data_IF_124304822902
#
_entry.id   IF_124304822902
#
_cell.length_a   1.000
_cell.length_b   1.000
_cell.length_c   1.000
_cell.angle_alpha   90.00
_cell.angle_beta   90.00
_cell.angle_gamma   90.00
#
_symmetry.space_group_name_H-M   'P 1'
#
loop_
_entity.id
_entity.type
_entity.pdbx_description
1 polymer ?
#
# COMPACT_ATOMS: atom_id res chain seq x y z
N UNK A 1 60.60 46.75 18.05
CA UNK A 1 60.99 48.01 17.24
C UNK A 1 59.87 48.03 16.21
N UNK A 2 59.12 49.24 16.20
CA UNK A 2 59.37 50.32 15.65
C UNK A 2 60.44 50.74 14.47
N UNK A 3 59.86 51.09 13.03
CA UNK A 3 58.91 51.85 12.78
C UNK A 3 58.63 52.36 10.66
N UNK A 4 57.83 52.62 10.25
CA UNK A 4 57.77 53.25 9.10
C UNK A 4 56.83 53.13 8.12
N UNK A 5 55.66 53.46 9.42
CA UNK A 5 54.96 55.53 8.17
C UNK A 5 54.99 55.19 6.56
N UNK A 6 53.61 55.81 6.05
CA UNK A 6 52.88 56.08 6.12
C UNK A 6 51.52 56.47 5.46
N UNK A 7 50.26 56.47 5.58
CA UNK A 7 49.37 57.47 5.53
C UNK A 7 48.71 58.47 4.21
N UNK A 8 48.14 57.67 3.69
CA UNK A 8 46.35 59.06 3.64
C UNK A 8 45.14 58.59 2.78
N UNK A 9 44.70 58.39 3.10
CA UNK A 9 42.86 58.78 3.05
C UNK A 9 42.67 60.54 2.00
N UNK A 10 41.71 60.07 1.02
CA UNK A 10 41.06 61.21 0.40
C UNK A 10 39.74 60.49 -0.04
N UNK A 11 38.45 60.91 1.04
CA UNK A 11 37.02 61.18 0.57
C UNK A 11 36.51 62.03 -0.97
N UNK A 12 35.66 61.99 -1.47
CA UNK A 12 34.07 62.80 -1.74
C UNK A 12 33.46 62.25 -3.03
N UNK A 13 32.85 62.01 -3.42
CA UNK A 13 31.56 62.87 -4.11
C UNK A 13 31.47 62.28 -5.56
N UNK A 14 30.75 61.48 -6.37
CA UNK A 14 29.88 61.73 -7.04
C UNK A 14 28.85 60.70 -7.57
N UNK A 15 27.12 61.84 -7.42
CA UNK A 15 26.37 60.65 -7.44
C UNK A 15 25.98 60.61 -8.65
N UNK A 16 25.63 59.22 -9.65
CA UNK A 16 24.62 59.29 -10.15
C UNK A 16 24.21 57.96 -10.75
N UNK A 17 22.87 58.05 -10.10
CA UNK A 17 21.07 57.80 -10.62
C UNK A 17 21.53 56.66 -11.24
N UNK A 18 21.26 55.24 -10.78
CA UNK A 18 20.65 54.22 -11.68
C UNK A 18 20.05 53.07 -10.69
N UNK A 19 18.78 53.55 -10.62
CA UNK A 19 17.21 52.55 -9.47
C UNK A 19 17.11 51.11 -10.91
N UNK A 20 18.53 50.19 -10.54
CA UNK A 20 17.63 48.61 -11.11
C UNK A 20 17.24 48.35 -10.34
N UNK A 21 15.78 48.51 -10.30
CA UNK A 21 14.67 47.90 -9.11
C UNK A 21 14.78 46.15 -9.86
N UNK A 22 15.94 45.66 -9.77
CA UNK A 22 15.67 43.92 -9.38
C UNK A 22 14.71 43.19 -8.46
N UNK A 23 13.30 43.77 -9.13
CA UNK A 23 12.21 42.89 -8.75
C UNK A 23 12.44 41.73 -8.95
N UNK A 24 13.20 40.76 -7.74
CA UNK A 24 13.03 39.67 -7.45
C UNK A 24 11.24 39.02 -7.28
N UNK A 25 10.43 39.05 -8.46
CA UNK A 25 9.38 37.97 -8.07
C UNK A 25 9.74 36.95 -7.69
N UNK A 26 9.84 37.05 -6.35
CA UNK A 26 9.55 35.51 -5.90
C UNK A 26 8.17 34.88 -6.27
N UNK A 27 7.92 34.22 -7.52
CA UNK A 27 7.01 33.81 -7.87
C UNK A 27 6.73 32.62 -7.12
N UNK A 28 5.80 32.76 -6.11
CA UNK A 28 5.99 31.79 -5.50
C UNK A 28 4.91 30.48 -6.08
N UNK A 29 5.84 29.98 -6.68
CA UNK A 29 5.40 28.60 -7.26
C UNK A 29 5.25 27.79 -6.03
N UNK A 30 3.91 28.10 -6.05
CA UNK A 30 2.98 26.45 -5.14
C UNK A 30 3.80 25.39 -5.72
N UNK A 31 4.79 24.84 -4.60
CA UNK A 31 5.56 23.54 -5.08
C UNK A 31 4.51 22.52 -5.91
N UNK A 32 4.84 22.89 -6.97
CA UNK A 32 3.39 21.49 -7.90
C UNK A 32 3.93 20.04 -6.54
N UNK A 33 2.61 19.61 -6.62
CA UNK A 33 2.65 18.44 -5.66
C UNK A 33 3.45 17.58 -6.16
N UNK A 34 4.91 17.45 -5.86
CA UNK A 34 5.54 16.20 -6.45
C UNK A 34 5.07 15.11 -5.71
N UNK A 35 4.31 14.04 -6.64
CA UNK A 35 4.10 12.45 -6.62
C UNK A 35 5.55 12.21 -4.94
N UNK A 36 4.55 10.95 -4.38
CA UNK A 36 5.69 10.45 -3.58
C UNK A 36 5.03 9.07 -2.24
N UNK A 37 6.03 8.31 -2.45
CA UNK A 37 5.31 7.55 -1.70
C UNK A 37 5.35 7.21 0.10
N UNK A 38 3.92 6.44 0.30
CA UNK A 38 4.23 6.55 1.96
C UNK A 38 4.08 4.85 2.73
N UNK A 39 4.40 4.88 3.31
CA UNK A 39 4.67 3.11 3.99
C UNK A 39 5.01 3.26 5.47
N UNK A 40 5.25 1.59 5.92
CA UNK A 40 5.52 1.36 6.99
C UNK A 40 6.90 1.29 6.99
N UNK A 41 7.49 1.46 7.97
CA UNK A 41 8.94 1.27 7.93
C UNK A 41 9.32 0.79 9.62
N UNK A 42 10.81 0.01 9.60
CA UNK A 42 11.23 -0.21 11.09
C UNK A 42 12.92 0.95 10.76
N UNK A 43 13.15 1.21 11.94
CA UNK A 43 14.26 1.78 12.28
C UNK A 43 15.17 0.78 13.68
N UNK A 44 16.43 1.50 13.91
CA UNK A 44 17.02 0.79 14.60
C UNK A 44 16.31 0.47 16.14
N UNK A 45 16.71 -0.75 17.19
CA UNK A 45 16.25 -0.97 18.33
C UNK A 45 14.25 -0.85 18.40
N UNK A 46 14.14 -1.68 17.35
CA UNK A 46 12.95 -1.78 17.06
C UNK A 46 11.23 -0.75 17.00
N UNK A 47 11.97 0.44 16.99
CA UNK A 47 11.36 1.53 16.31
C UNK A 47 10.57 1.60 15.02
N UNK A 48 9.16 1.68 15.41
CA UNK A 48 8.31 1.69 14.02
C UNK A 48 7.84 3.16 13.56
N UNK A 49 7.64 3.10 12.10
CA UNK A 49 7.19 4.49 11.28
C UNK A 49 6.49 4.14 10.41
N UNK A 50 5.58 5.32 10.16
CA UNK A 50 5.25 5.66 8.84
C UNK A 50 5.94 6.48 8.32
N UNK A 51 6.65 6.35 6.75
CA UNK A 51 7.73 7.32 6.14
C UNK A 51 7.52 7.53 5.27
N UNK A 52 7.65 8.94 4.70
CA UNK A 52 7.32 9.31 3.47
C UNK A 52 8.13 9.40 2.51
N UNK A 53 8.70 9.30 1.29
CA UNK A 53 9.67 9.43 0.45
C UNK A 53 9.29 9.87 -0.79
N UNK A 54 10.12 11.16 -0.86
CA UNK A 54 9.66 11.54 -2.32
C UNK A 54 10.17 10.74 -3.30
N UNK A 55 9.65 10.98 -4.67
CA UNK A 55 10.49 10.25 -5.99
C UNK A 55 11.61 9.52 -6.16
N UNK A 56 12.49 10.73 -5.80
CA UNK A 56 14.30 10.65 -6.21
C UNK A 56 14.54 10.00 -4.28
N UNK A 57 13.84 9.38 -3.86
CA UNK A 57 14.24 8.53 -2.50
C UNK A 57 15.10 9.52 -1.34
N UNK A 58 14.58 10.75 -1.28
CA UNK A 58 14.51 12.01 -0.10
C UNK A 58 13.51 11.44 0.80
N UNK A 59 13.67 11.99 1.76
CA UNK A 59 12.86 11.21 3.18
C UNK A 59 11.97 12.48 3.21
N UNK A 60 10.44 12.67 3.24
CA UNK A 60 9.47 13.85 3.37
C UNK A 60 9.20 14.04 4.62
N UNK A 61 9.16 12.99 5.06
CA UNK A 61 8.73 13.18 7.09
C UNK A 61 8.88 11.62 7.53
N UNK A 62 8.84 11.41 8.50
CA UNK A 62 8.41 9.73 9.65
C UNK A 62 7.57 10.51 10.66
N UNK A 63 6.81 9.60 10.86
CA UNK A 63 6.05 9.78 11.83
C UNK A 63 6.16 8.51 12.67
N UNK A 64 6.60 8.83 14.20
CA UNK A 64 6.37 7.63 15.31
C UNK A 64 5.07 6.85 15.28
N UNK A 65 5.40 5.12 14.97
CA UNK A 65 3.77 4.58 15.70
C UNK A 65 4.92 3.99 16.90
N UNK A 66 3.11 3.49 17.57
CA UNK A 66 3.26 2.56 18.56
C UNK A 66 4.16 1.35 18.37
N UNK A 67 3.58 0.79 17.25
CA UNK A 67 4.15 -0.47 16.88
C UNK A 67 4.00 -0.67 14.74
N UNK A 68 4.33 -2.13 14.59
CA UNK A 68 4.39 -1.84 12.83
C UNK A 68 3.35 -1.91 12.59
N UNK A 69 3.34 -0.57 11.36
CA UNK A 69 2.03 0.08 10.46
C UNK A 69 2.62 -1.05 9.32
N UNK A 70 1.39 -1.12 8.75
CA UNK A 70 1.11 -2.09 7.62
C UNK A 70 0.72 -1.84 6.32
N UNK A 71 -0.08 -1.38 6.39
CA UNK A 71 -1.31 -0.90 4.79
C UNK A 71 -1.17 0.76 5.38
N UNK A 72 -1.19 1.23 4.15
CA UNK A 72 -1.60 2.83 4.37
C UNK A 72 -3.00 3.00 3.28
N UNK A 73 -3.93 3.42 4.00
CA UNK A 73 -5.07 3.86 3.28
C UNK A 73 -5.37 5.31 3.45
N UNK A 74 -4.90 6.25 1.70
CA UNK A 74 -5.15 7.50 1.60
C UNK A 74 -6.55 7.77 1.16
N UNK A 75 -6.91 9.08 1.96
CA UNK A 75 -8.11 9.87 1.67
C UNK A 75 -8.14 10.02 0.00
N UNK A 76 -9.43 9.89 -0.33
CA UNK A 76 -9.36 10.18 -1.80
C UNK A 76 -9.33 11.51 -1.97
N UNK A 77 -9.66 12.80 -1.44
CA UNK A 77 -9.20 14.35 -1.76
C UNK A 77 -8.94 14.84 -0.90
N UNK A 78 -9.08 14.61 0.79
CA UNK A 78 -8.22 15.33 1.34
C UNK A 78 -6.13 14.95 2.11
N UNK A 79 -5.79 15.98 2.17
CA UNK A 79 -4.60 15.61 2.60
C UNK A 79 -4.13 14.74 3.93
N UNK A 80 -5.22 13.37 4.00
CA UNK A 80 -5.32 12.82 4.66
C UNK A 80 -5.02 11.09 4.96
N UNK A 81 -4.40 10.44 5.60
CA UNK A 81 -4.00 8.68 5.27
C UNK A 81 -4.52 8.22 6.81
N UNK A 82 -4.54 7.22 6.51
CA UNK A 82 -4.48 5.81 7.85
C UNK A 82 -3.58 5.20 7.76
N UNK A 83 -2.41 4.68 8.73
CA UNK A 83 -1.95 3.86 8.82
C UNK A 83 -2.62 2.40 9.73
N UNK A 84 -2.48 1.49 9.25
CA UNK A 84 -2.74 0.52 9.34
C UNK A 84 -1.99 -0.73 10.22
N UNK A 85 -2.35 -0.57 11.31
CA UNK A 85 -1.28 -1.36 12.73
C UNK A 85 -1.48 -2.83 12.08
N UNK A 86 -0.75 -4.19 12.18
CA UNK A 86 -0.95 -5.49 12.34
C UNK A 86 0.11 -6.25 12.63
N UNK A 87 0.00 -6.67 13.55
CA UNK A 87 0.69 -7.66 14.36
C UNK A 87 2.36 -7.51 14.77
N UNK A 88 2.89 -6.91 15.62
CA UNK A 88 2.21 -6.46 16.94
C UNK A 88 0.92 -5.48 16.97
N UNK A 89 1.06 -4.46 16.04
CA UNK A 89 0.47 -3.42 15.80
C UNK A 89 -1.22 -3.99 16.02
N UNK A 90 -1.67 -3.28 16.88
CA UNK A 90 -3.73 -3.03 16.55
C UNK A 90 -3.80 -1.92 17.08
N UNK A 91 -3.48 -1.20 16.10
CA UNK A 91 -4.04 0.06 15.96
C UNK A 91 -4.15 0.73 14.52
N UNK A 92 -5.11 1.87 14.30
CA UNK A 92 -5.49 2.75 13.14
C UNK A 92 -4.79 4.42 13.46
N UNK A 93 -3.94 4.47 13.09
CA UNK A 93 -3.62 6.10 12.53
C UNK A 93 -3.72 7.11 11.96
N UNK A 94 -4.43 7.87 11.94
CA UNK A 94 -5.25 8.91 10.89
C UNK A 94 -4.11 10.29 11.60
N UNK A 95 -3.84 10.30 10.08
CA UNK A 95 -2.83 11.49 9.79
C UNK A 95 -2.55 12.60 8.70
N UNK A 96 -2.46 13.72 8.70
CA UNK A 96 -2.13 14.34 7.50
C UNK A 96 -0.90 14.00 6.42
N UNK A 97 -1.12 13.56 5.34
CA UNK A 97 0.25 12.93 4.89
C UNK A 97 0.82 13.95 4.35
N UNK A 98 0.65 15.22 4.06
CA UNK A 98 1.37 16.48 3.63
C UNK A 98 2.09 16.83 4.27
N UNK A 99 1.87 16.90 5.92
CA UNK A 99 2.64 17.59 7.47
C UNK A 99 3.25 15.96 7.87
N UNK A 100 3.12 15.59 8.13
CA UNK A 100 3.29 14.41 8.33
C UNK A 100 2.54 14.28 10.44
N UNK A 101 1.55 15.08 10.48
CA UNK A 101 0.80 15.26 11.57
C UNK A 101 0.42 14.30 12.08
N UNK A 102 0.21 13.78 13.12
CA UNK A 102 -0.61 12.70 13.80
C UNK A 102 -2.10 13.68 14.10
N UNK A 103 -3.45 12.54 13.77
CA UNK A 103 -4.81 13.40 14.20
C UNK A 103 -5.28 12.82 15.47
N UNK A 104 -5.24 11.50 15.07
CA UNK A 104 -6.50 10.64 15.74
C UNK A 104 -5.43 9.58 15.52
N UNK A 105 -5.32 8.38 16.85
CA UNK A 105 -4.93 6.88 17.29
C UNK A 105 -6.52 6.19 17.43
N UNK A 106 -6.57 5.13 17.06
CA UNK A 106 -7.73 4.06 17.29
C UNK A 106 -6.68 2.98 18.07
N UNK A 107 -7.36 2.15 19.09
CA UNK A 107 -7.05 1.26 19.24
C UNK A 107 -8.14 -0.10 18.95
N UNK A 108 -7.26 -1.39 18.76
CA UNK A 108 -8.65 -2.27 18.40
C UNK A 108 -9.47 -2.45 19.65
N UNK A 109 -10.73 -3.24 19.72
CA UNK A 109 -11.13 -3.53 20.68
C UNK A 109 -11.29 -4.62 20.89
N UNK A 110 -10.85 -5.02 22.71
CA UNK A 110 -10.47 -5.60 23.28
C UNK A 110 -10.58 -7.67 22.51
N UNK A 111 -11.92 -7.90 22.07
CA UNK A 111 -11.93 -8.92 21.50
C UNK A 111 -11.94 -8.84 19.83
N UNK A 112 -11.26 -7.67 19.38
CA UNK A 112 -10.79 -7.86 17.64
C UNK A 112 -9.48 -7.72 17.55
N UNK A 113 -9.25 -7.79 17.01
CA UNK A 113 -7.69 -7.22 16.00
C UNK A 113 -7.81 -6.73 14.45
N UNK A 114 -7.53 -5.57 14.02
CA UNK A 114 -6.69 -5.47 12.70
C UNK A 114 -6.37 -6.49 11.73
N UNK A 115 -6.92 -6.37 10.55
CA UNK A 115 -5.62 -6.75 9.53
C UNK A 115 -4.95 -6.64 8.61
N UNK A 116 -4.73 -4.84 8.63
CA UNK A 116 -3.53 -4.05 8.46
C UNK A 116 -4.11 -3.15 6.91
N UNK A 117 -5.47 -3.70 6.53
CA UNK A 117 -6.05 -2.86 5.37
C UNK A 117 -7.13 -2.12 5.60
N UNK A 118 -7.54 -1.18 4.70
CA UNK A 118 -8.53 -0.36 4.51
C UNK A 118 -8.96 0.29 2.93
N UNK A 119 -10.15 0.84 3.11
CA UNK A 119 -10.49 1.66 1.71
C UNK A 119 -11.21 2.59 2.10
N UNK A 120 -11.13 3.60 1.96
CA UNK A 120 -12.01 4.95 1.69
C UNK A 120 -13.50 5.31 0.71
N UNK A 121 -14.69 5.36 1.63
CA UNK A 121 -15.88 6.00 0.08
C UNK A 121 -15.12 6.80 -0.75
N UNK A 122 -16.00 6.75 -1.96
CA UNK A 122 -15.45 7.45 -2.94
C UNK A 122 -15.40 9.11 -2.44
N UNK A 123 -16.48 9.23 -1.58
CA UNK A 123 -16.85 10.98 -1.35
C UNK A 123 -16.12 10.94 -0.17
N UNK A 124 -14.52 10.02 0.32
CA UNK A 124 -13.71 9.97 1.79
C UNK A 124 -14.77 10.19 2.80
N UNK A 125 -15.77 10.21 3.45
CA UNK A 125 -16.95 9.79 4.57
C UNK A 125 -16.60 9.12 5.30
N UNK A 126 -16.63 7.97 4.95
CA UNK A 126 -16.24 6.31 5.36
C UNK A 126 -15.22 5.93 5.13
N UNK A 127 -14.55 5.30 6.00
CA UNK A 127 -13.32 4.20 6.01
C UNK A 127 -13.91 3.02 6.46
N UNK A 128 -13.86 1.90 4.93
CA UNK A 128 -13.83 0.96 5.89
C UNK A 128 -12.86 -0.18 6.13
N UNK A 129 -12.74 -1.02 7.35
CA UNK A 129 -11.13 -1.75 7.72
C UNK A 129 -11.33 -3.09 7.54
N UNK A 130 -10.22 -3.84 7.75
CA UNK A 130 -10.44 -5.24 7.86
C UNK A 130 -10.06 -5.97 9.27
N UNK A 131 -11.49 -6.08 10.09
CA UNK A 131 -10.71 -6.40 11.26
C UNK A 131 -11.37 -8.27 11.52
N UNK A 132 -10.93 -8.86 12.56
CA UNK A 132 -11.17 -10.25 13.21
C UNK A 132 -11.58 -10.09 14.51
N UNK A 133 -12.38 -11.33 14.74
CA UNK A 133 -12.31 -11.75 15.88
C UNK A 133 -11.15 -12.41 16.82
N UNK A 134 -10.67 -12.38 17.97
CA UNK A 134 -9.27 -12.98 18.14
C UNK A 134 -9.62 -14.35 18.58
N UNK A 135 -10.42 -15.02 18.65
CA UNK A 135 -10.64 -15.99 19.56
C UNK A 135 -11.33 -17.55 18.14
N UNK A 136 -12.21 -16.48 16.83
CA UNK A 136 -12.64 -17.24 15.90
C UNK A 136 -12.06 -16.82 14.77
N UNK A 137 -10.99 -15.46 14.33
CA UNK A 137 -11.09 -15.27 13.08
C UNK A 137 -12.07 -14.91 12.67
N UNK A 138 -13.26 -15.32 12.79
CA UNK A 138 -14.82 -14.40 11.88
C UNK A 138 -14.10 -13.31 11.66
N UNK A 139 -13.83 -12.88 10.10
CA UNK A 139 -14.01 -11.80 9.15
C UNK A 139 -15.38 -10.52 9.88
N UNK A 140 -14.78 -9.43 9.94
CA UNK A 140 -15.50 -8.43 10.01
C UNK A 140 -14.82 -7.31 9.61
N UNK A 141 -15.77 -6.47 8.43
CA UNK A 141 -15.35 -4.81 8.10
C UNK A 141 -15.83 -4.11 8.93
N UNK A 142 -15.01 -3.22 9.91
CA UNK A 142 -15.95 -2.17 10.58
C UNK A 142 -15.59 -0.89 9.79
N UNK A 143 -16.92 -0.29 9.84
CA UNK A 143 -17.13 1.22 8.98
C UNK A 143 -17.07 1.71 10.24
N UNK A 144 -16.31 2.99 9.57
CA UNK A 144 -16.25 4.79 10.49
C UNK A 144 -16.31 5.49 9.12
N UNK A 145 -17.37 6.38 10.49
CA UNK A 145 -17.25 7.76 9.69
C UNK A 145 -15.77 8.53 10.18
N UNK A 146 -15.30 9.13 9.41
CA UNK A 146 -14.66 10.12 9.26
C UNK A 146 -14.99 12.05 9.35
N UNK A 147 -14.89 12.58 10.89
CA UNK A 147 -15.84 13.99 10.92
C UNK A 147 -14.64 14.68 11.47
N UNK A 148 -14.52 15.52 11.36
CA UNK A 148 -13.58 16.95 11.99
C UNK A 148 -12.28 15.92 12.40
N UNK A 149 -11.56 15.32 11.39
CA UNK A 149 -10.23 15.18 12.00
C UNK A 149 -10.12 13.51 12.53
N UNK A 150 -11.54 12.82 12.81
CA UNK A 150 -11.98 12.03 13.79
C UNK A 150 -12.26 10.63 12.88
N UNK A 151 -11.85 9.61 12.86
CA UNK A 151 -12.72 8.58 13.12
C UNK A 151 -13.48 7.78 14.08
N UNK A 152 -14.44 7.11 13.61
CA UNK A 152 -15.74 6.81 14.63
C UNK A 152 -16.46 5.77 14.42
N UNK A 153 -16.35 4.69 14.63
CA UNK A 153 -16.96 3.32 14.34
C UNK A 153 -18.52 3.51 15.03
N UNK A 154 -19.56 2.99 13.34
CA UNK A 154 -20.24 3.61 13.40
C UNK A 154 -21.13 1.88 12.88
N UNK A 155 -20.73 1.30 12.35
CA UNK A 155 -21.54 -0.07 11.69
C UNK A 155 -20.11 -1.30 12.00
N UNK A 156 -20.69 -2.60 11.86
CA UNK A 156 -19.90 -3.48 11.14
C UNK A 156 -21.01 -4.13 10.27
N UNK A 157 -19.77 -5.01 8.93
CA UNK A 157 -19.89 -6.10 8.45
C UNK A 157 -19.55 -7.20 8.82
N UNK A 158 -20.48 -8.40 8.90
CA UNK A 158 -20.19 -9.77 8.99
C UNK A 158 -20.54 -10.81 8.15
N UNK A 159 -20.30 -12.07 8.27
CA UNK A 159 -21.03 -13.32 7.61
C UNK A 159 -20.55 -13.70 6.08
N UNK A 160 -19.12 -13.13 6.15
CA UNK A 160 -18.77 -13.46 4.55
C UNK A 160 -17.38 -14.32 4.70
N UNK A 161 -17.33 -14.85 5.92
CA UNK A 161 -15.97 -15.93 6.01
C UNK A 161 -15.33 -15.25 7.22
N UNK A 162 -14.26 -15.95 7.26
CA UNK A 162 -13.31 -15.79 8.14
C UNK A 162 -11.53 -15.15 7.14
N UNK A 163 -10.72 -14.63 8.69
CA UNK A 163 -9.98 -13.91 7.69
C UNK A 163 -9.82 -12.59 6.42
N UNK A 164 -10.50 -11.86 6.34
CA UNK A 164 -10.46 -11.36 5.84
C UNK A 164 -9.18 -9.98 5.58
N UNK A 165 -8.44 -10.49 4.58
CA UNK A 165 -7.29 -9.84 4.47
C UNK A 165 -7.30 -8.60 4.31
N UNK A 166 -7.20 -8.36 2.89
CA UNK A 166 -7.27 -6.74 1.92
C UNK A 166 -8.75 -6.20 1.77
N UNK A 167 -9.01 -5.19 1.58
CA UNK A 167 -10.68 -4.81 0.89
C UNK A 167 -10.19 -3.71 -0.23
N UNK A 168 -10.78 -2.94 -1.08
CA UNK A 168 -10.89 -2.52 -1.88
C UNK A 168 -12.21 -2.01 -1.94
N UNK A 169 -12.10 -0.34 -2.85
CA UNK A 169 -13.26 -0.03 -3.40
C UNK A 169 -13.19 -0.30 -4.55
N UNK A 170 -14.28 -0.37 -4.82
CA UNK A 170 -14.58 -0.41 -6.51
C UNK A 170 -14.97 0.66 -6.87
N UNK A 171 -15.09 0.88 -8.24
CA UNK A 171 -15.14 2.14 -9.19
C UNK A 171 -16.96 2.23 -9.07
N UNK A 172 -17.87 1.31 -8.80
CA UNK A 172 -19.56 1.25 -9.22
C UNK A 172 -19.66 2.01 -7.02
N UNK A 173 -18.49 2.27 -5.95
CA UNK A 173 -19.01 2.14 -4.87
C UNK A 173 -19.27 1.12 -3.80
N UNK A 174 -19.28 -0.22 -4.64
CA UNK A 174 -19.28 -0.99 -3.84
C UNK A 174 -17.57 -1.63 -2.98
N UNK A 175 -18.06 -2.41 -2.30
CA UNK A 175 -16.40 -2.99 -1.36
C UNK A 175 -16.08 -4.73 -2.32
N UNK A 176 -15.27 -4.68 -2.46
CA UNK A 176 -14.31 -6.06 -2.73
C UNK A 176 -13.46 -6.52 -1.46
N UNK A 177 -13.21 -7.92 -0.99
CA UNK A 177 -12.37 -8.20 0.08
C UNK A 177 -12.04 -10.04 -0.07
N UNK A 178 -10.57 -9.58 -0.13
CA UNK A 178 -10.10 -11.03 -0.17
C UNK A 178 -10.45 -11.51 1.30
N UNK A 179 -11.11 -12.87 1.15
CA UNK A 179 -11.24 -13.31 2.30
C UNK A 179 -10.27 -14.51 2.40
N UNK A 180 -8.92 -14.47 3.22
CA UNK A 180 -8.03 -15.42 3.44
C UNK A 180 -8.31 -16.86 3.59
N UNK A 181 -9.29 -17.11 4.08
CA UNK A 181 -9.90 -18.42 4.72
C UNK A 181 -9.28 -19.30 6.19
N UNK A 182 -8.05 -18.20 6.77
CA UNK A 182 -7.14 -19.36 7.52
C UNK A 182 -8.25 -18.81 9.28
N UNK A 183 -8.30 -19.76 9.35
CA UNK A 183 -8.32 -19.67 11.03
C UNK A 183 -6.75 -19.49 11.87
N UNK A 184 -6.51 -18.68 12.65
CA UNK A 184 -5.07 -18.69 13.22
C UNK A 184 -5.06 -18.31 14.76
N UNK A 185 -4.61 -18.93 15.53
CA UNK A 185 -3.62 -18.86 16.89
C UNK A 185 -2.52 -18.24 17.27
N UNK A 186 -2.42 -16.93 17.20
CA UNK A 186 -1.15 -16.18 16.75
C UNK A 186 -0.71 -16.44 15.32
N UNK A 187 0.24 -16.92 15.28
CA UNK A 187 0.73 -17.34 13.60
C UNK A 187 0.64 -18.65 13.10
N UNK A 188 0.50 -19.64 14.20
CA UNK A 188 -0.03 -21.37 13.83
C UNK A 188 -1.52 -21.55 13.02
N UNK A 189 -1.51 -21.50 12.30
CA UNK A 189 -2.99 -21.83 10.87
C UNK A 189 -3.64 -23.11 11.78
N UNK A 190 -5.10 -23.20 12.01
CA UNK A 190 -5.90 -24.23 12.65
C UNK A 190 -6.59 -24.60 11.85
N UNK A 191 -6.78 -24.43 10.64
CA UNK A 191 -7.83 -24.92 9.29
C UNK A 191 -7.01 -25.33 8.28
N UNK A 192 -5.92 -25.56 8.12
CA UNK A 192 -5.60 -25.69 6.87
C UNK A 192 -6.61 -26.89 6.09
N UNK A 193 -7.08 -28.08 6.55
CA UNK A 193 -7.25 -29.05 5.72
C UNK A 193 -9.30 -28.40 5.19
N UNK A 194 -9.56 -27.57 6.47
CA UNK A 194 -11.13 -26.84 6.09
C UNK A 194 -10.99 -25.56 5.52
N UNK A 195 -9.60 -24.68 4.99
CA UNK A 195 -9.69 -23.44 4.57
C UNK A 195 -10.78 -23.36 3.15
N UNK A 196 -11.52 -22.45 3.56
CA UNK A 196 -12.19 -22.12 2.17
C UNK A 196 -12.16 -20.36 1.99
N UNK A 197 -11.28 -20.10 1.23
CA UNK A 197 -10.86 -18.45 0.66
C UNK A 197 -11.61 -18.19 -0.15
N UNK A 198 -12.12 -17.05 -0.61
CA UNK A 198 -13.31 -16.50 -1.48
C UNK A 198 -12.82 -14.88 -1.96
N UNK A 199 -12.79 -14.68 -2.71
CA UNK A 199 -13.15 -13.40 -3.87
C UNK A 199 -14.62 -12.46 -3.33
N UNK A 200 -15.21 -11.58 -2.12
CA UNK A 200 -16.10 -11.54 -2.20
C UNK A 200 -16.82 -9.92 -2.08
N UNK A 201 -17.87 -9.55 -2.99
CA UNK A 201 -18.45 -8.39 -3.29
C UNK A 201 -19.48 -7.82 -2.30
N UNK A 202 -19.00 -7.11 -1.46
CA UNK A 202 -20.24 -6.37 -0.52
C UNK A 202 -21.17 -5.27 -1.55
N UNK A 203 -22.42 -5.11 -0.86
CA UNK A 203 -22.36 -3.84 -0.85
C UNK A 203 -22.08 -2.62 0.27
N UNK A 204 -21.46 -1.35 -0.52
CA UNK A 204 -20.90 -0.72 0.57
C UNK A 204 -21.85 0.10 2.01
N UNK A 205 -23.28 0.25 1.06
CA UNK A 205 -24.52 0.48 2.20
C UNK A 205 -24.62 0.15 3.29
N UNK A 206 -24.99 -1.29 3.19
CA UNK A 206 -25.17 -2.54 4.14
C UNK A 206 -24.51 -3.73 4.44
N UNK A 207 -23.20 -4.07 3.61
CA UNK A 207 -22.65 -5.42 3.84
C UNK A 207 -22.95 -6.69 3.60
N UNK A 208 -24.43 -6.30 2.13
CA UNK A 208 -24.68 -7.73 1.85
C UNK A 208 -24.11 -7.62 0.67
N UNK A 209 -23.99 -9.50 0.85
CA UNK A 209 -22.80 -10.20 -0.21
C UNK A 209 -23.51 -9.86 -1.53
N UNK A 210 -22.71 -9.26 -2.55
CA UNK A 210 -23.30 -9.49 -4.29
C UNK A 210 -22.96 -10.64 -4.79
N UNK A 211 -21.42 -11.04 -4.34
CA UNK A 211 -21.36 -12.55 -5.32
C UNK A 211 -20.21 -12.76 -4.30
N UNK A 212 -19.83 -13.80 -4.07
CA UNK A 212 -18.82 -14.81 -3.43
C UNK A 212 -18.06 -15.98 -4.45
N UNK A 213 -16.64 -16.00 -4.44
CA UNK A 213 -16.12 -16.96 -5.74
C UNK A 213 -15.15 -17.55 -5.36
N UNK A 214 -14.94 -18.72 -4.89
CA UNK A 214 -13.54 -19.13 -4.39
C UNK A 214 -12.71 -20.19 -5.76
N UNK A 215 -11.50 -20.52 -5.47
CA UNK A 215 -10.58 -21.01 -6.18
C UNK A 215 -10.67 -22.60 -6.41
N UNK A 216 -10.62 -23.14 -7.34
CA UNK A 216 -10.61 -24.43 -7.43
C UNK A 216 -10.20 -25.03 -5.70
N UNK A 217 -8.53 -24.48 -6.15
CA UNK A 217 -7.79 -25.15 -4.85
C UNK A 217 -7.85 -24.46 -3.45
N UNK A 218 -8.58 -24.66 -2.70
CA UNK A 218 -8.96 -23.77 -1.41
C UNK A 218 -7.75 -23.47 -0.33
N UNK A 219 -6.79 -24.25 -0.76
CA UNK A 219 -5.55 -23.85 -0.41
C UNK A 219 -5.00 -22.50 -1.16
N UNK A 220 -5.11 -21.49 -1.91
CA UNK A 220 -4.97 -20.44 -2.50
C UNK A 220 -5.49 -19.55 -1.43
N UNK A 221 -4.87 -19.08 -0.23
CA UNK A 221 -5.56 -17.72 0.90
C UNK A 221 -5.32 -16.54 -0.41
N UNK A 222 -6.49 -16.25 -0.28
CA UNK A 222 -6.32 -14.82 -1.34
C UNK A 222 -6.08 -13.91 -0.11
N UNK A 223 -5.18 -12.96 -0.59
CA UNK A 223 -4.57 -11.95 0.47
C UNK A 223 -4.60 -10.30 0.09
N UNK A 224 -4.07 -10.22 -1.32
CA UNK A 224 -4.06 -8.85 -1.82
C UNK A 224 -4.43 -8.64 -2.88
N UNK A 225 -5.65 -7.21 -3.44
CA UNK A 225 -5.85 -6.41 -4.31
C UNK A 225 -5.31 -5.77 -5.07
N UNK A 226 -5.53 -5.69 -6.29
CA UNK A 226 -5.65 -4.59 -7.36
C UNK A 226 -7.18 -4.56 -7.98
N UNK A 227 -7.05 -2.94 -8.46
CA UNK A 227 -8.78 -2.98 -8.46
C UNK A 227 -8.44 -1.92 -9.91
N UNK A 228 -8.85 -1.91 -10.94
CA UNK A 228 -9.06 -0.85 -12.01
C UNK A 228 -9.74 -0.52 -12.25
N UNK A 229 -9.90 0.82 -13.22
CA UNK A 229 -11.37 1.34 -13.28
C UNK A 229 -12.33 1.06 -14.04
N UNK A 230 -12.35 0.25 -14.80
CA UNK A 230 -13.16 -0.69 -15.55
C UNK A 230 -13.63 -1.67 -14.69
N UNK A 231 -13.18 -1.98 -13.47
CA UNK A 231 -13.86 -2.68 -12.01
C UNK A 231 -13.61 -4.44 -12.40
N UNK A 232 -11.82 -4.50 -12.64
CA UNK A 232 -11.58 -6.03 -13.38
C UNK A 232 -11.13 -5.79 -11.68
N UNK A 233 -10.69 -7.08 -11.01
CA UNK A 233 -10.08 -7.00 -9.83
C UNK A 233 -9.00 -8.50 -9.94
N UNK A 234 -7.87 -8.06 -9.88
CA UNK A 234 -6.46 -8.72 -9.78
C UNK A 234 -6.38 -9.47 -8.41
N UNK A 235 -6.04 -10.20 -8.02
CA UNK A 235 -5.92 -11.18 -6.59
C UNK A 235 -4.63 -11.65 -6.49
N UNK A 236 -3.73 -11.53 -5.41
CA UNK A 236 -2.35 -12.64 -4.84
C UNK A 236 -2.72 -13.50 -3.73
N UNK A 237 -2.23 -14.19 -3.86
CA UNK A 237 -2.39 -15.50 -3.25
C UNK A 237 -0.96 -15.86 -2.33
N UNK A 238 -1.14 -16.24 -1.03
CA UNK A 238 -0.53 -17.49 -0.69
C UNK A 238 -0.85 -18.93 -0.41
N UNK A 239 -0.01 -19.84 -1.09
CA UNK A 239 -0.58 -20.89 -1.05
C UNK A 239 0.09 -21.56 0.21
N UNK A 240 -0.88 -22.40 0.54
CA UNK A 240 -0.90 -23.65 2.08
C UNK A 240 -0.86 -24.72 1.66
N UNK A 241 -0.80 -25.33 0.74
CA UNK A 241 -1.03 -26.52 0.55
C UNK A 241 0.71 -27.48 0.20
N UNK A 242 0.93 -28.20 -0.70
CA UNK A 242 2.22 -28.96 -0.53
C UNK A 242 3.17 -27.99 -0.89
N UNK A 243 4.13 -27.96 -0.24
CA UNK A 243 5.55 -27.45 -0.49
C UNK A 243 6.20 -28.19 -2.14
N UNK A 244 5.92 -28.83 -2.75
CA UNK A 244 6.42 -29.00 -4.20
C UNK A 244 4.99 -28.58 -5.49
N UNK A 245 3.93 -28.41 -4.67
CA UNK A 245 3.40 -27.56 -5.91
C UNK A 245 3.31 -26.05 -6.12
N UNK A 246 3.45 -26.06 -7.43
CA UNK A 246 3.44 -24.22 -7.78
C UNK A 246 2.22 -23.70 -8.30
N UNK A 247 1.15 -23.28 -7.90
CA UNK A 247 0.14 -22.82 -8.79
C UNK A 247 -0.28 -21.16 -9.17
N UNK A 248 -0.17 -21.30 -9.94
CA UNK A 248 -0.84 -19.46 -10.24
C UNK A 248 -1.50 -19.19 -9.28
N UNK A 249 -0.14 -18.28 -8.33
CA UNK A 249 -0.68 -17.16 -7.54
C UNK A 249 -1.57 -16.09 -7.60
N UNK A 250 -1.94 -15.95 -8.78
CA UNK A 250 -2.60 -14.53 -9.17
C UNK A 250 -3.24 -14.78 -10.47
N UNK A 251 -5.08 -14.31 -10.01
CA UNK A 251 -5.86 -14.56 -10.80
C UNK A 251 -6.65 -13.17 -10.73
N UNK A 252 -7.58 -13.08 -12.10
CA UNK A 252 -8.47 -11.97 -12.52
C UNK A 252 -9.57 -12.62 -12.32
N UNK A 253 -10.94 -11.67 -11.90
CA UNK A 253 -12.25 -11.71 -12.06
C UNK A 253 -12.59 -10.42 -12.28
N UNK A 254 -14.02 -10.41 -12.71
CA UNK A 254 -15.09 -9.24 -12.94
C UNK A 254 -16.09 -9.48 -12.11
N UNK A 255 -16.82 -8.61 -11.78
CA UNK A 255 -18.13 -8.77 -11.25
C UNK A 255 -19.19 -9.62 -11.80
N UNK A 256 -19.89 -10.57 -11.85
CA UNK A 256 -20.46 -11.05 -12.72
C UNK A 256 -20.18 -12.10 -13.55
N UNK A 257 -19.08 -12.17 -13.16
CA UNK A 257 -17.91 -13.37 -13.67
C UNK A 257 -18.59 -14.75 -12.77
N UNK A 258 -18.26 -16.01 -13.69
CA UNK A 258 -18.40 -16.94 -12.61
C UNK A 258 -17.25 -17.68 -12.33
N UNK A 259 -15.83 -17.35 -12.45
CA UNK A 259 -15.18 -18.29 -12.52
C UNK A 259 -13.46 -17.01 -12.39
N UNK A 260 -12.53 -17.32 -11.28
CA UNK A 260 -11.22 -16.65 -11.07
C UNK A 260 -10.69 -17.05 -12.49
N UNK A 261 -9.94 -16.41 -13.36
CA UNK A 261 -9.00 -16.56 -14.06
C UNK A 261 -7.19 -16.75 -13.47
N UNK A 262 -6.69 -17.54 -14.14
CA UNK A 262 -5.16 -17.32 -13.50
C UNK A 262 -4.35 -16.53 -14.23
N UNK A 263 -3.20 -16.25 -14.25
CA UNK A 263 -2.57 -15.21 -14.95
C UNK A 263 -1.79 -16.46 -15.82
N UNK A 264 -0.44 -16.17 -16.41
CA UNK A 264 0.20 -17.07 -17.12
C UNK A 264 1.55 -17.48 -16.39
N UNK A 265 2.10 -17.99 -16.58
CA UNK A 265 3.03 -18.89 -16.14
C UNK A 265 3.03 -20.26 -15.67
N UNK A 266 4.46 -20.63 -16.02
CA UNK A 266 4.48 -22.23 -15.82
C UNK A 266 5.08 -22.85 -14.14
N UNK A 267 5.12 -24.14 -14.34
CA UNK A 267 5.02 -24.44 -12.60
C UNK A 267 6.54 -23.69 -11.70
N UNK A 268 7.38 -24.12 -12.68
CA UNK A 268 8.81 -23.66 -12.85
C UNK A 268 9.00 -21.97 -12.05
N UNK A 269 8.29 -20.99 -12.71
CA UNK A 269 8.13 -19.43 -12.91
C UNK A 269 7.18 -19.36 -11.67
N UNK A 270 6.41 -20.19 -11.22
CA UNK A 270 5.58 -20.00 -9.99
C UNK A 270 6.10 -20.26 -9.10
N UNK A 271 7.25 -21.34 -8.57
CA UNK A 271 8.36 -21.51 -8.04
C UNK A 271 9.30 -20.86 -7.34
N UNK A 272 9.89 -19.46 -8.33
CA UNK A 272 10.34 -18.21 -7.83
C UNK A 272 9.38 -17.47 -6.96
N UNK A 273 8.22 -17.46 -6.65
CA UNK A 273 7.46 -16.77 -6.00
C UNK A 273 7.38 -17.16 -4.48
N UNK A 274 8.33 -18.74 -4.07
CA UNK A 274 8.41 -19.27 -2.76
C UNK A 274 6.74 -19.27 -2.24
N UNK A 275 6.03 -19.66 -3.07
CA UNK A 275 4.28 -19.39 -2.22
C UNK A 275 3.50 -18.27 -1.95
N UNK A 276 4.44 -17.30 -2.43
CA UNK A 276 4.08 -15.87 -1.52
C UNK A 276 3.86 -14.74 -2.39
N UNK A 277 2.57 -14.12 -2.76
CA UNK A 277 2.41 -12.58 -3.47
C UNK A 277 2.21 -11.76 -1.99
N UNK A 278 3.27 -10.56 -1.65
CA UNK A 278 3.31 -9.60 -0.28
C UNK A 278 2.23 -8.29 -1.33
N UNK A 279 2.35 -8.04 -2.47
CA UNK A 279 2.00 -7.28 -3.41
C UNK A 279 1.06 -7.05 -4.62
N UNK A 280 0.48 -6.30 -4.78
CA UNK A 280 -0.33 -6.45 -6.76
C UNK A 280 -0.08 -4.94 -6.88
N UNK A 281 0.37 -4.47 -7.94
CA UNK A 281 -0.20 -3.12 -8.25
C UNK A 281 -0.33 -3.45 -10.23
N UNK A 282 -1.41 -2.73 -10.69
CA UNK A 282 -2.20 -2.71 -12.11
C UNK A 282 -2.12 -1.62 -12.58
N UNK A 283 -1.46 -1.65 -13.44
CA UNK A 283 -2.10 -0.11 -14.57
C UNK A 283 -3.01 -0.67 -15.88
N UNK A 284 -3.21 0.19 -16.89
CA UNK A 284 -3.87 -0.03 -17.91
C UNK A 284 -3.44 -1.24 -18.91
N UNK A 285 -1.93 -1.23 -18.89
CA UNK A 285 -1.58 -2.24 -19.62
C UNK A 285 -0.35 -3.56 -18.93
N UNK A 286 -0.20 -3.49 -17.38
CA UNK A 286 1.01 -4.30 -17.14
C UNK A 286 0.37 -4.27 -15.85
N UNK A 287 0.43 -5.62 -14.90
CA UNK A 287 0.36 -6.36 -13.72
C UNK A 287 1.50 -6.60 -12.85
N UNK A 288 1.95 -5.88 -11.75
CA UNK A 288 3.45 -6.49 -11.13
C UNK A 288 3.05 -7.21 -9.85
N UNK A 289 3.75 -7.90 -9.84
CA UNK A 289 3.16 -8.90 -7.74
C UNK A 289 4.53 -9.04 -7.42
N UNK A 290 5.04 -8.82 -5.80
CA UNK A 290 5.86 -8.92 -5.33
C UNK A 290 6.09 -10.28 -4.51
N UNK A 291 7.08 -10.84 -4.22
CA UNK A 291 7.04 -11.97 -3.39
C UNK A 291 8.88 -11.70 -2.83
N UNK A 292 8.11 -11.20 -1.14
CA UNK A 292 9.30 -11.63 -0.17
C UNK A 292 10.31 -12.46 -0.09
N UNK A 293 9.46 -13.94 -0.08
CA UNK A 293 10.49 -14.85 0.53
C UNK A 293 10.84 -15.29 -1.44
N UNK A 294 10.59 -14.88 -2.24
CA UNK A 294 10.80 -15.64 -3.88
C UNK A 294 12.03 -14.42 -3.88
N UNK A 295 12.12 -13.61 -3.09
CA UNK A 295 13.27 -12.28 -3.55
C UNK A 295 13.35 -11.71 -5.14
N UNK A 296 12.22 -11.97 -5.36
CA UNK A 296 11.64 -11.52 -6.66
C UNK A 296 10.49 -10.58 -6.47
N UNK A 297 10.14 -10.04 -8.40
CA UNK A 297 8.95 -9.65 -8.32
C UNK A 297 8.78 -10.33 -9.77
N UNK A 298 7.04 -10.19 -10.35
CA UNK A 298 6.97 -10.50 -11.61
C UNK A 298 6.22 -9.78 -12.26
N UNK A 299 5.73 -9.38 -13.84
CA UNK A 299 5.39 -8.37 -14.28
C UNK A 299 4.84 -9.30 -15.84
N UNK A 300 3.28 -9.10 -15.89
CA UNK A 300 2.45 -9.58 -16.60
C UNK A 300 1.76 -8.31 -17.34
N UNK A 301 0.97 -8.80 -19.23
CA UNK A 301 0.82 -8.31 -19.83
C UNK A 301 -0.69 -8.22 -19.38
N UNK A 302 -1.32 -7.09 -18.80
CA UNK A 302 -2.61 -6.95 -18.51
C UNK A 302 -3.80 -7.39 -18.92
N UNK A 303 -4.19 -7.31 -20.42
CA UNK A 303 -5.00 -7.78 -21.31
C UNK A 303 -4.89 -9.10 -21.62
N UNK A 304 -3.36 -9.68 -22.07
CA UNK A 304 -3.46 -11.25 -21.95
C UNK A 304 -3.08 -11.98 -20.82
N UNK A 305 -2.45 -11.41 -19.49
CA UNK A 305 -2.43 -12.80 -18.84
C UNK A 305 -0.93 -12.96 -18.89
N UNK A 306 -0.57 -12.60 -20.15
CA UNK A 306 0.90 -13.45 -20.11
C UNK A 306 2.18 -12.69 -19.16
N UNK A 307 2.84 -13.68 -18.76
CA UNK A 307 3.86 -13.60 -18.11
C UNK A 307 5.20 -13.01 -18.91
N UNK A 308 5.52 -11.81 -18.79
CA UNK A 308 6.50 -10.82 -19.24
C UNK A 308 7.90 -11.72 -18.60
N UNK A 309 7.73 -10.93 -17.80
CA UNK A 309 9.00 -11.48 -17.45
C UNK A 309 9.33 -11.74 -15.30
N UNK A 310 10.13 -12.52 -14.51
CA UNK A 310 10.19 -12.32 -13.33
C UNK A 310 12.26 -12.19 -12.99
N UNK A 311 11.77 -11.01 -12.44
CA UNK A 311 12.87 -10.44 -12.12
C UNK A 311 13.45 -10.24 -10.28
N UNK A 312 14.57 -9.97 -10.30
CA UNK A 312 15.54 -10.50 -8.68
C UNK A 312 14.86 -8.99 -8.38
N UNK A 313 14.73 -8.72 -6.62
CA UNK A 313 14.34 -7.43 -6.00
C UNK A 313 14.59 -8.00 -4.17
N UNK A 314 15.74 -8.17 -3.65
CA UNK A 314 15.83 -8.89 -2.28
C UNK A 314 14.56 -8.35 -1.60
N UNK A 315 14.11 -9.01 -0.92
CA UNK A 315 12.92 -8.34 0.14
C UNK A 315 12.03 -7.95 -0.89
N UNK A 316 11.49 -7.90 -1.92
CA UNK A 316 10.75 -7.52 -2.54
C UNK A 316 9.01 -7.28 -2.15
N UNK A 317 8.75 -6.09 -1.80
CA UNK A 317 7.59 -5.96 -0.70
C UNK A 317 6.69 -5.27 -1.45
N UNK A 318 6.09 -3.77 -1.17
CA UNK A 318 5.36 -3.05 -1.43
C UNK A 318 5.17 -2.82 -3.03
N UNK A 319 3.55 -3.02 -3.34
CA UNK A 319 3.32 -2.51 -4.93
C UNK A 319 2.86 -1.40 -5.01
N UNK A 320 3.00 -0.27 -6.01
CA UNK A 320 1.93 0.40 -6.12
C UNK A 320 2.02 1.45 -7.34
N UNK A 321 0.97 1.57 -7.99
CA UNK A 321 0.69 1.92 -9.06
C UNK A 321 0.09 3.73 -9.65
N UNK A 322 0.29 4.14 -10.48
CA UNK A 322 0.18 5.24 -10.79
C UNK A 322 -0.17 5.24 -12.64
N UNK A 323 -0.69 6.58 -13.23
CA UNK A 323 -1.04 6.61 -14.23
C UNK A 323 0.18 6.15 -15.15
N UNK A 324 -0.04 5.23 -15.49
CA UNK A 324 1.52 4.18 -16.56
C UNK A 324 2.67 3.97 -16.04
N UNK A 325 2.84 3.73 -14.65
CA UNK A 325 3.88 3.70 -13.76
C UNK A 325 3.69 2.39 -12.80
N UNK A 326 4.96 1.36 -12.42
CA UNK A 326 4.53 0.53 -11.42
C UNK A 326 5.89 1.55 -10.48
N UNK A 327 5.19 1.48 -9.03
CA UNK A 327 6.48 1.51 -7.80
C UNK A 327 6.84 0.07 -7.10
N UNK A 328 7.91 -0.63 -7.02
CA UNK A 328 7.94 -1.59 -6.28
C UNK A 328 9.11 -1.51 -5.30
N UNK A 329 8.81 -1.98 -4.07
CA UNK A 329 9.68 -1.67 -2.90
C UNK A 329 10.43 -2.69 -2.54
N UNK A 330 11.78 -2.66 -1.98
CA UNK A 330 12.43 -3.94 -1.04
C UNK A 330 12.66 -3.40 0.10
N UNK A 331 12.68 -4.45 1.04
CA UNK A 331 12.80 -4.64 2.92
C UNK A 331 14.06 -3.63 3.43
N UNK A 332 14.95 -3.99 2.40
CA UNK A 332 16.45 -3.54 1.98
C UNK A 332 16.88 -1.93 1.20
N UNK A 333 15.63 -1.72 1.27
CA UNK A 333 15.58 -0.18 0.75
C UNK A 333 15.95 0.00 -0.70
N UNK A 334 15.67 -0.69 -1.47
CA UNK A 334 15.49 -0.88 -3.08
C UNK A 334 14.36 -0.03 -3.33
N UNK A 335 14.22 0.62 -4.13
CA UNK A 335 12.88 1.25 -4.94
C UNK A 335 13.09 0.78 -6.27
N UNK A 336 12.67 0.12 -6.96
CA UNK A 336 12.23 0.12 -8.40
C UNK A 336 11.00 0.59 -8.98
N UNK A 337 11.26 1.45 -9.79
CA UNK A 337 10.13 2.57 -10.79
C UNK A 337 10.01 1.31 -12.55
N UNK A 338 8.92 1.32 -12.82
CA UNK A 338 8.53 0.39 -13.88
C UNK A 338 8.14 1.32 -14.94
N UNK A 339 8.39 1.89 -15.76
CA UNK A 339 7.76 2.57 -16.84
C UNK A 339 6.48 1.85 -17.36
N UNK A 340 5.46 2.64 -18.56
CA UNK A 340 4.37 2.15 -19.21
C UNK A 340 4.42 0.58 -19.93
N UNK A 341 6.24 0.37 -20.27
CA UNK A 341 6.57 -0.40 -20.97
C UNK A 341 7.44 -1.41 -20.38
N UNK A 342 7.06 -1.26 -18.83
CA UNK A 342 8.04 -1.96 -18.08
C UNK A 342 9.59 -1.80 -17.80
N UNK A 343 10.06 -1.01 -18.73
CA UNK A 343 11.82 -0.85 -18.05
C UNK A 343 11.77 -0.04 -16.99
N UNK A 344 12.77 -0.70 -16.37
CA UNK A 344 13.04 -0.40 -14.92
C UNK A 344 14.18 0.05 -14.89
N UNK A 345 13.85 1.27 -13.61
CA UNK A 345 14.75 2.16 -13.30
C UNK A 345 15.10 1.97 -11.85
N UNK A 346 16.08 1.34 -11.18
CA UNK A 346 16.31 1.29 -10.08
C UNK A 346 16.87 2.55 -8.92
N UNK A 347 16.62 2.33 -7.94
CA UNK A 347 17.20 3.41 -6.96
C UNK A 347 17.59 2.51 -5.42
N UNK A 348 17.97 3.63 -4.66
CA UNK A 348 18.22 2.70 -3.17
C UNK A 348 18.60 3.83 -2.04
N UNK A 349 17.39 3.41 -0.87
CA UNK A 349 17.14 4.49 -0.08
C UNK A 349 18.19 4.04 1.37
N UNK A 350 18.32 4.64 1.95
CA UNK A 350 18.69 4.11 3.75
C UNK A 350 17.68 3.49 4.52
N UNK A 351 16.38 3.63 3.70
CA UNK A 351 15.20 3.56 4.87
C UNK A 351 14.56 2.02 4.28
N UNK A 352 14.38 1.45 5.34
CA UNK A 352 13.63 -0.18 5.30
C UNK A 352 11.95 0.06 5.36
N UNK A 353 11.54 -0.74 4.22
CA UNK A 353 10.12 -0.39 4.44
C UNK A 353 9.26 -2.11 4.65
N UNK A 354 8.25 -1.82 5.18
CA UNK A 354 6.95 -2.72 5.47
C UNK A 354 6.37 -3.25 4.04
N UNK A 355 5.72 -4.55 4.20
CA UNK A 355 4.94 -5.03 2.57
C UNK A 355 4.29 -4.21 2.02
N UNK A 356 3.87 -3.17 2.22
CA UNK A 356 2.24 -2.23 1.23
C UNK A 356 3.38 -0.52 1.51
N UNK A 357 2.89 -0.06 0.19
CA UNK A 357 2.80 1.57 0.07
C UNK A 357 1.46 1.68 -0.77
N UNK A 358 1.25 3.68 -0.18
CA UNK A 358 0.57 4.10 -0.72
C UNK A 358 1.22 4.96 -2.06
N UNK A 359 0.91 5.17 -2.91
CA UNK A 359 1.08 6.58 -3.94
C UNK A 359 0.46 7.67 -3.78
N UNK A 360 0.97 8.69 -3.69
CA UNK A 360 0.32 10.24 -3.75
C UNK A 360 0.35 10.89 -4.61
N UNK A 361 -0.41 11.10 -5.82
CA UNK A 361 -0.01 11.54 -6.85
C UNK A 361 0.18 13.56 -6.80
N UNK A 362 0.78 13.83 -7.55
CA UNK A 362 1.09 14.96 -8.01
C UNK A 362 -0.03 15.95 -8.29
#
# INVERSE_FOLDING_TARGET
MQRRQFLKTLTAAGVLSSLGLLGCSAQSQTPARRAYVIGGGRRAAEQYVAQALNMDGSLRFELALPARGHGITVHPSLPLAVCHGRRPGQFMCLFNHASGELLHTLDAEAKRYFYGHGAFSDDGQTLYTTEGERHTSQGIIGVYALRANRLTKINEFTGFGIGPHEIRLLPNGNLVVGVGGVHTLGREPLNLKTMAPSLTYLSAKDGQILSQVGLSDHKLSIRHLAVTADGEVFTGQQYRGEPQDYPPLIVRHKLGENELTPLGGTPLQWARFNHYIASIAVTDTLIAATSPPGNCYGLWHRDSGELIRISPLPDASGAAATAGQIWLSSGQGGISQLDINGREQRFYSPYQWDNHWALIDA
#
